data_IF_093790482984
#
_entry.id   IF_093790482984
#
_cell.length_a   1.000
_cell.length_b   1.000
_cell.length_c   1.000
_cell.angle_alpha   90.00
_cell.angle_beta   90.00
_cell.angle_gamma   90.00
#
_symmetry.space_group_name_H-M   'P 1'
#
loop_
_entity.id
_entity.type
_entity.pdbx_description
1 polymer ?
#
# COMPACT_ATOMS: atom_id res chain seq x y z
N UNK A 1 16.88 8.02 -12.21
CA UNK A 1 15.70 7.30 -11.57
C UNK A 1 14.48 8.71 -11.84
N UNK A 2 13.34 7.95 -11.65
CA UNK A 2 12.34 8.57 -11.76
C UNK A 2 11.24 10.03 -10.87
N UNK A 3 10.99 10.25 -11.05
CA UNK A 3 10.24 11.27 -10.43
C UNK A 3 8.33 10.73 -9.75
N UNK A 4 8.07 10.96 -9.08
CA UNK A 4 6.09 10.69 -9.02
C UNK A 4 5.64 11.04 -9.15
N UNK A 5 4.99 11.18 -10.13
CA UNK A 5 3.71 11.79 -11.29
C UNK A 5 3.20 13.12 -9.79
N UNK A 6 2.61 12.47 -9.30
CA UNK A 6 1.97 13.33 -7.73
C UNK A 6 3.07 14.50 -7.12
N UNK A 7 4.21 13.59 -7.07
CA UNK A 7 5.57 14.69 -6.30
C UNK A 7 6.42 14.76 -7.11
N UNK A 8 6.74 16.39 -7.71
CA UNK A 8 7.36 16.64 -8.39
C UNK A 8 9.12 16.82 -7.92
N UNK A 9 8.49 16.84 -6.06
CA UNK A 9 10.38 16.93 -5.28
C UNK A 9 10.92 15.74 -5.15
N UNK A 10 9.82 14.38 -5.59
CA UNK A 10 9.94 13.14 -4.73
C UNK A 10 10.41 12.23 -5.98
N UNK A 11 12.13 12.50 -5.60
CA UNK A 11 12.62 11.27 -7.13
C UNK A 11 12.14 9.74 -6.31
N UNK A 12 11.87 8.81 -7.07
CA UNK A 12 11.56 7.43 -6.62
C UNK A 12 12.21 6.73 -7.56
N UNK A 13 11.99 5.16 -7.21
CA UNK A 13 12.45 3.96 -7.69
C UNK A 13 11.21 2.78 -8.28
N UNK A 14 10.34 3.18 -7.73
CA UNK A 14 8.14 2.37 -7.79
C UNK A 14 7.98 3.00 -9.41
N UNK A 15 8.35 2.00 -10.62
CA UNK A 15 8.19 2.00 -11.37
C UNK A 15 6.52 1.15 -11.81
N UNK A 16 5.66 1.44 -12.20
CA UNK A 16 4.90 0.98 -12.61
C UNK A 16 4.73 0.39 -13.93
N UNK A 17 5.03 -0.99 -13.86
CA UNK A 17 4.91 -1.48 -16.07
C UNK A 17 3.51 -1.55 -16.66
N UNK A 18 2.50 -1.19 -16.13
CA UNK A 18 1.33 -1.15 -16.65
C UNK A 18 0.89 0.16 -17.33
N UNK A 19 1.58 0.64 -16.72
CA UNK A 19 0.71 2.21 -17.25
C UNK A 19 2.40 3.04 -17.53
N UNK A 20 3.54 2.47 -17.15
CA UNK A 20 4.75 3.40 -17.60
C UNK A 20 5.10 4.52 -17.01
N UNK A 21 4.92 4.46 -15.37
CA UNK A 21 5.08 6.00 -14.67
C UNK A 21 5.89 5.47 -13.36
N UNK A 22 6.13 6.44 -12.60
CA UNK A 22 6.25 6.20 -11.22
C UNK A 22 6.06 6.87 -10.42
N UNK A 23 5.93 6.25 -9.33
CA UNK A 23 5.14 6.38 -8.13
C UNK A 23 5.89 6.63 -6.84
N UNK A 24 6.01 7.59 -5.50
CA UNK A 24 6.57 7.33 -4.38
C UNK A 24 5.63 5.76 -3.76
N UNK A 25 6.44 5.15 -2.40
CA UNK A 25 5.34 4.60 -1.66
C UNK A 25 4.17 5.26 -1.08
N UNK A 26 4.20 6.61 -0.63
CA UNK A 26 3.01 6.92 -0.49
C UNK A 26 1.87 6.90 -1.05
N UNK A 27 2.17 7.00 -3.12
CA UNK A 27 1.22 7.11 -3.79
C UNK A 27 1.05 6.18 -4.46
N UNK A 28 2.03 5.01 -3.87
CA UNK A 28 1.94 3.57 -4.55
C UNK A 28 1.19 2.53 -4.42
N UNK A 29 -0.36 3.16 -5.06
CA UNK A 29 -1.75 2.38 -5.05
C UNK A 29 -1.92 2.41 -6.55
N UNK A 30 -2.22 1.03 -7.23
CA UNK A 30 -3.17 0.58 -8.08
C UNK A 30 -3.86 1.33 -8.69
N UNK A 31 -3.88 2.34 -9.84
CA UNK A 31 -4.58 3.53 -10.19
C UNK A 31 -6.45 2.18 -10.30
N UNK A 32 -6.12 0.86 -10.89
CA UNK A 32 -7.10 0.21 -11.26
C UNK A 32 -6.88 -1.20 -10.46
N UNK A 33 -7.20 -1.49 -9.32
CA UNK A 33 -7.21 -2.45 -8.91
C UNK A 33 -7.65 -3.36 -8.75
N UNK A 34 -9.13 -3.47 -9.37
CA UNK A 34 -10.10 -4.46 -9.66
C UNK A 34 -10.06 -5.09 -11.37
N UNK A 35 -9.10 -4.35 -12.80
CA UNK A 35 -8.33 -4.67 -13.39
C UNK A 35 -7.17 -5.60 -13.12
N UNK A 36 -7.20 -7.31 -13.78
CA UNK A 36 -6.24 -7.93 -13.76
C UNK A 36 -5.27 -7.47 -14.23
N UNK A 37 -3.77 -7.53 -13.78
CA UNK A 37 -2.45 -6.96 -14.20
C UNK A 37 -1.90 -7.97 -14.57
N UNK A 38 -1.05 -8.51 -15.52
CA UNK A 38 -0.31 -9.39 -15.92
C UNK A 38 1.12 -9.76 -14.59
N UNK A 39 1.73 -8.27 -14.36
CA UNK A 39 2.85 -7.96 -13.55
C UNK A 39 2.68 -8.01 -12.11
N UNK A 40 1.16 -7.97 -11.22
CA UNK A 40 0.50 -7.95 -10.14
C UNK A 40 1.84 -8.98 -9.10
N UNK A 41 2.32 -10.01 -9.71
CA UNK A 41 2.69 -11.22 -8.85
C UNK A 41 4.33 -10.93 -8.74
N UNK A 42 4.73 -9.89 -9.61
CA UNK A 42 5.72 -9.31 -9.30
C UNK A 42 6.10 -7.61 -9.05
N UNK A 43 4.82 -6.89 -8.61
CA UNK A 43 4.76 -5.38 -8.86
C UNK A 43 4.93 -5.31 -7.62
N UNK A 44 6.08 -4.24 -7.40
CA UNK A 44 6.44 -3.99 -5.70
C UNK A 44 5.23 -2.92 -5.74
N UNK A 45 4.06 -2.28 -6.03
CA UNK A 45 3.20 -1.14 -5.65
C UNK A 45 2.10 -1.87 -5.28
N UNK A 46 1.89 -2.88 -5.78
CA UNK A 46 0.46 -4.27 -5.24
C UNK A 46 1.13 -4.49 -3.79
N UNK A 47 2.10 -4.63 -3.97
CA UNK A 47 2.76 -5.49 -2.49
C UNK A 47 2.82 -4.61 -1.26
N UNK A 48 3.48 -3.39 -2.05
CA UNK A 48 3.16 -2.27 -0.93
C UNK A 48 1.46 -1.63 -0.39
N UNK A 49 0.87 -1.94 -1.26
CA UNK A 49 -0.71 -1.54 -1.22
C UNK A 49 -1.53 -2.62 -0.49
N UNK A 50 -0.95 -3.94 -0.55
CA UNK A 50 -1.68 -5.18 -0.11
C UNK A 50 -1.31 -5.15 1.70
N UNK A 51 0.09 -4.37 1.91
CA UNK A 51 0.95 -4.71 3.41
C UNK A 51 0.24 -3.37 3.64
N UNK A 52 0.08 -2.08 3.29
CA UNK A 52 -0.54 -1.28 3.99
C UNK A 52 -2.05 -1.97 4.47
N UNK A 53 -2.73 -1.89 3.62
CA UNK A 53 -4.08 -2.74 3.59
C UNK A 53 -4.23 -3.70 5.00
N UNK A 54 -3.16 -4.61 5.19
CA UNK A 54 -3.61 -5.54 6.28
C UNK A 54 -2.81 -5.12 7.40
N UNK A 55 -1.72 -3.63 7.10
CA UNK A 55 -1.31 -2.94 8.73
C UNK A 55 -2.51 -2.03 9.31
N UNK A 56 -3.10 -1.67 8.03
CA UNK A 56 -4.09 -1.00 8.85
C UNK A 56 -5.60 -1.80 9.57
N UNK A 57 -5.94 -2.91 8.84
CA UNK A 57 -6.61 -3.36 9.48
C UNK A 57 -6.21 -4.39 10.57
N UNK A 58 -5.47 -4.64 10.72
CA UNK A 58 -4.65 -4.93 12.24
C UNK A 58 -4.67 -3.30 13.19
N UNK A 59 -4.34 -2.34 12.49
CA UNK A 59 -4.20 -1.08 13.55
C UNK A 59 -5.43 -0.71 13.79
N UNK A 60 -7.03 -1.04 13.25
CA UNK A 60 -8.34 -1.20 13.32
C UNK A 60 -8.64 -1.35 14.86
N UNK A 61 -8.31 -3.43 13.84
CA UNK A 61 -8.58 -4.43 15.06
C UNK A 61 -8.02 -4.25 16.72
N UNK A 62 -6.88 -3.70 16.71
CA UNK A 62 -6.11 -3.22 17.98
C UNK A 62 -6.31 -2.06 18.55
N UNK A 63 -7.03 -0.61 17.97
CA UNK A 63 -7.84 0.15 18.36
C UNK A 63 -8.96 -0.05 18.78
N UNK A 64 -9.88 -1.06 18.13
CA UNK A 64 -11.20 -1.46 18.27
C UNK A 64 -11.27 -2.95 19.85
N UNK A 65 -9.94 -3.03 20.28
CA UNK A 65 -9.76 -3.79 21.55
C UNK A 65 -9.50 -2.74 22.88
N UNK A 66 -10.76 -2.55 23.36
CA UNK A 66 -10.83 -1.93 24.56
C UNK A 66 -10.01 -2.75 25.37
N UNK A 67 -9.04 -2.82 26.63
CA UNK A 67 -8.42 -3.37 27.57
C UNK A 67 -9.74 -3.66 28.57
N UNK A 68 -9.92 -5.00 28.72
CA UNK A 68 -10.36 -5.52 30.17
C UNK A 68 -11.42 -6.59 30.32
N UNK A 69 -11.04 -7.71 30.12
CA UNK A 69 -11.72 -8.54 31.07
C UNK A 69 -11.34 -8.58 32.72
N UNK A 70 -12.32 -7.94 33.59
CA UNK A 70 -12.22 -8.17 34.77
C UNK A 70 -12.03 -10.11 35.41
N UNK A 71 -11.26 -9.89 36.22
CA UNK A 71 -10.56 -11.07 36.67
C UNK A 71 -11.94 -12.53 37.06
N UNK A 72 -11.42 -13.48 37.01
CA UNK A 72 -12.06 -14.70 37.77
C UNK A 72 -11.92 -14.19 39.35
N UNK A 73 -12.80 -14.46 39.86
CA UNK A 73 -13.10 -14.77 41.42
C UNK A 73 -14.10 -16.05 41.55
#
# INVERSE_FOLDING_TARGET
>A
MGTCRNHEDRETKLWCAKNYYYLCDECADCYSPEMHCQHRPSCPIWFLRSERKRAQRQAAEKAAQPAGKPGKR
#
